data_IF_273782663822
#
_entry.id   IF_273782663822
#
_cell.length_a   1.000
_cell.length_b   1.000
_cell.length_c   1.000
_cell.angle_alpha   90.00
_cell.angle_beta   90.00
_cell.angle_gamma   90.00
#
_symmetry.space_group_name_H-M   'P 1'
#
loop_
_entity.id
_entity.type
_entity.pdbx_description
1 polymer ?
#
# COMPACT_ATOMS: atom_id res chain seq x y z
N UNK A 1 -20.93 -15.78 -19.98
CA UNK A 1 -20.99 -15.57 -18.44
C UNK A 1 -22.23 -15.25 -17.80
N UNK A 2 -23.20 -14.80 -18.43
CA UNK A 2 -24.87 -15.19 -17.94
C UNK A 2 -25.47 -16.84 -18.18
N UNK A 3 -24.20 -17.51 -19.01
CA UNK A 3 -24.83 -18.59 -19.36
C UNK A 3 -25.08 -19.82 -17.94
N UNK A 4 -23.94 -19.91 -17.07
CA UNK A 4 -23.81 -20.66 -16.00
C UNK A 4 -24.29 -20.25 -14.93
N UNK A 5 -24.67 -19.17 -14.39
CA UNK A 5 -25.42 -18.90 -13.60
C UNK A 5 -27.06 -18.97 -13.17
N UNK A 6 -27.63 -19.57 -14.13
CA UNK A 6 -28.78 -20.54 -14.07
C UNK A 6 -29.07 -22.36 -14.17
N UNK A 7 -29.14 -22.68 -13.05
CA UNK A 7 -29.25 -23.98 -13.02
C UNK A 7 -29.87 -25.03 -14.15
N UNK A 8 -31.14 -23.91 -14.42
CA UNK A 8 -31.74 -24.67 -14.87
C UNK A 8 -31.70 -24.36 -16.61
N UNK A 9 -30.83 -23.03 -17.16
CA UNK A 9 -30.35 -23.17 -18.08
C UNK A 9 -29.04 -23.86 -18.71
N UNK A 10 -28.60 -24.00 -17.31
CA UNK A 10 -26.75 -25.06 -17.38
C UNK A 10 -27.71 -26.60 -17.45
N UNK A 11 -28.63 -26.81 -17.23
CA UNK A 11 -29.46 -28.31 -16.93
C UNK A 11 -29.92 -28.36 -18.74
N UNK A 12 -30.53 -27.72 -19.22
CA UNK A 12 -31.13 -27.53 -20.93
C UNK A 12 -29.51 -27.46 -21.61
N UNK A 13 -28.67 -27.11 -21.50
CA UNK A 13 -27.53 -27.05 -22.24
C UNK A 13 -26.57 -28.29 -22.28
N UNK A 14 -26.64 -28.88 -20.95
CA UNK A 14 -25.59 -29.99 -20.98
C UNK A 14 -26.63 -31.40 -21.07
N UNK A 15 -27.50 -31.44 -21.02
CA UNK A 15 -28.60 -32.90 -20.80
C UNK A 15 -29.53 -32.59 -22.49
N UNK A 16 -29.17 -31.50 -23.37
CA UNK A 16 -29.93 -31.79 -24.78
C UNK A 16 -29.00 -32.07 -26.10
N UNK A 17 -28.68 -33.28 -26.05
CA UNK A 17 -27.44 -33.90 -27.28
C UNK A 17 -27.68 -32.61 -28.62
N UNK A 18 -29.01 -32.28 -29.04
CA UNK A 18 -29.01 -31.38 -30.11
C UNK A 18 -28.39 -30.12 -29.81
N UNK A 19 -28.63 -30.08 -28.09
CA UNK A 19 -28.29 -28.51 -27.96
C UNK A 19 -26.31 -28.47 -27.53
N UNK A 20 -26.01 -29.54 -26.99
CA UNK A 20 -24.88 -29.65 -27.15
C UNK A 20 -24.20 -29.75 -28.69
N UNK A 21 -24.73 -30.40 -29.50
CA UNK A 21 -24.60 -30.37 -30.91
C UNK A 21 -24.28 -29.01 -31.28
N UNK A 22 -25.50 -27.99 -31.25
CA UNK A 22 -25.22 -27.47 -31.69
C UNK A 22 -24.14 -26.17 -30.91
N UNK A 23 -24.26 -26.19 -29.52
CA UNK A 23 -22.80 -25.52 -28.91
C UNK A 23 -21.51 -26.00 -29.38
N UNK A 24 -21.48 -27.37 -29.59
CA UNK A 24 -20.20 -27.71 -29.93
C UNK A 24 -19.87 -28.25 -31.34
N UNK A 25 -20.69 -27.48 -32.31
CA UNK A 25 -20.43 -28.10 -33.94
C UNK A 25 -21.21 -27.29 -34.83
N UNK A 26 -21.50 -26.07 -33.80
CA UNK A 26 -21.81 -24.73 -35.11
C UNK A 26 -20.46 -24.00 -34.75
N UNK A 27 -19.70 -23.68 -35.96
CA UNK A 27 -18.57 -22.86 -35.30
C UNK A 27 -19.14 -21.73 -34.95
N UNK A 28 -20.20 -20.91 -35.29
CA UNK A 28 -20.23 -19.39 -35.03
C UNK A 28 -20.38 -19.85 -33.66
N UNK A 29 -21.27 -20.64 -32.73
CA UNK A 29 -21.60 -20.85 -31.42
C UNK A 29 -19.97 -21.19 -30.78
N UNK A 30 -19.62 -22.19 -30.79
CA UNK A 30 -18.69 -22.44 -30.70
C UNK A 30 -17.32 -21.44 -30.54
N UNK A 31 -17.45 -20.27 -31.43
CA UNK A 31 -16.65 -19.20 -31.36
C UNK A 31 -16.95 -18.28 -30.43
N UNK A 32 -18.46 -18.09 -30.12
CA UNK A 32 -19.17 -17.16 -28.82
C UNK A 32 -18.40 -18.37 -27.89
N UNK A 33 -18.57 -19.09 -27.45
CA UNK A 33 -18.00 -19.79 -26.03
C UNK A 33 -16.78 -20.22 -25.80
N UNK A 34 -16.15 -20.74 -26.78
CA UNK A 34 -14.72 -20.55 -26.87
C UNK A 34 -13.85 -19.66 -27.90
N UNK A 35 -13.74 -18.71 -27.84
CA UNK A 35 -13.49 -17.57 -28.54
C UNK A 35 -11.65 -17.60 -28.12
N UNK A 36 -11.38 -18.29 -27.43
CA UNK A 36 -9.97 -18.16 -27.23
C UNK A 36 -9.70 -19.55 -27.45
N UNK A 37 -9.04 -19.84 -28.90
CA UNK A 37 -8.21 -21.33 -29.47
C UNK A 37 -7.07 -21.31 -28.16
N UNK A 38 -6.18 -20.37 -27.67
CA UNK A 38 -5.22 -20.87 -26.82
C UNK A 38 -6.02 -21.65 -25.38
N UNK A 39 -6.99 -21.41 -25.47
CA UNK A 39 -7.69 -21.93 -23.85
C UNK A 39 -7.88 -23.45 -24.03
N UNK A 40 -8.62 -23.77 -25.23
CA UNK A 40 -9.01 -25.23 -25.78
C UNK A 40 -7.60 -26.07 -25.79
N UNK A 41 -6.44 -25.41 -26.48
CA UNK A 41 -5.19 -25.83 -26.29
C UNK A 41 -4.39 -26.62 -25.03
N UNK A 42 -4.63 -26.20 -24.53
CA UNK A 42 -4.14 -26.29 -22.88
C UNK A 42 -5.44 -27.36 -22.15
N UNK A 43 -6.57 -27.42 -22.35
CA UNK A 43 -7.71 -28.60 -21.90
C UNK A 43 -7.13 -30.03 -22.34
N UNK A 44 -6.88 -29.93 -23.32
CA UNK A 44 -7.17 -31.32 -24.24
C UNK A 44 -5.98 -31.91 -25.24
N UNK A 45 -4.66 -31.52 -24.81
CA UNK A 45 -3.63 -32.21 -25.23
C UNK A 45 -3.38 -33.67 -25.37
N UNK A 46 -4.17 -34.64 -24.32
CA UNK A 46 -4.25 -36.04 -24.67
C UNK A 46 -5.64 -36.69 -24.56
N UNK A 47 -5.89 -37.26 -26.45
CA UNK A 47 -7.37 -37.42 -26.46
C UNK A 47 -7.81 -39.06 -25.70
N UNK A 48 -6.63 -39.56 -25.30
CA UNK A 48 -6.73 -41.15 -24.23
C UNK A 48 -7.46 -40.78 -22.92
N UNK A 49 -6.34 -39.76 -22.78
CA UNK A 49 -6.40 -39.60 -20.80
C UNK A 49 -7.72 -38.30 -21.09
N UNK A 50 -8.34 -37.75 -21.89
CA UNK A 50 -9.45 -37.14 -22.72
C UNK A 50 -10.88 -37.60 -22.41
N UNK A 51 -10.56 -38.93 -23.13
CA UNK A 51 -11.59 -40.17 -22.61
C UNK A 51 -11.74 -41.01 -21.90
N UNK A 52 -10.47 -41.19 -20.58
CA UNK A 52 -10.55 -41.53 -19.60
C UNK A 52 -11.59 -40.13 -18.42
N UNK A 53 -11.28 -39.31 -18.77
CA UNK A 53 -11.23 -38.32 -17.93
C UNK A 53 -12.36 -38.13 -17.87
N UNK A 54 -13.50 -37.55 -19.21
CA UNK A 54 -15.21 -37.54 -19.81
C UNK A 54 -15.83 -38.64 -19.65
N UNK A 55 -15.22 -39.92 -19.46
CA UNK A 55 -16.10 -41.35 -20.04
C UNK A 55 -16.19 -42.14 -18.95
N UNK A 56 -15.57 -42.02 -18.28
CA UNK A 56 -15.53 -42.78 -16.47
C UNK A 56 -15.99 -42.57 -15.24
N UNK A 57 -17.32 -42.35 -14.97
CA UNK A 57 -18.17 -42.02 -14.15
C UNK A 57 -16.99 -41.75 -12.80
N UNK A 58 -16.19 -42.96 -12.72
CA UNK A 58 -15.89 -43.08 -11.44
C UNK A 58 -14.16 -42.56 -11.38
N UNK A 59 -13.70 -42.24 -12.01
CA UNK A 59 -12.64 -41.44 -12.03
C UNK A 59 -13.06 -39.74 -11.67
N UNK A 60 -14.25 -39.72 -12.33
CA UNK A 60 -14.84 -38.07 -12.20
C UNK A 60 -15.00 -38.16 -10.57
N UNK A 61 -15.61 -39.23 -9.99
CA UNK A 61 -15.93 -38.90 -8.61
C UNK A 61 -14.39 -38.95 -7.71
N UNK A 62 -13.44 -39.48 -7.92
CA UNK A 62 -12.26 -39.56 -6.92
C UNK A 62 -11.80 -37.88 -6.88
N UNK A 63 -11.51 -37.37 -8.06
CA UNK A 63 -10.74 -36.29 -8.85
C UNK A 63 -11.36 -34.66 -7.66
N UNK A 64 -13.00 -34.97 -7.80
CA UNK A 64 -13.83 -33.62 -7.58
C UNK A 64 -13.93 -33.73 -5.82
N UNK A 65 -13.64 -34.59 -4.96
CA UNK A 65 -13.86 -34.86 -3.68
C UNK A 65 -12.73 -34.45 -2.90
N UNK A 66 -11.47 -34.77 -3.08
CA UNK A 66 -9.84 -34.55 -2.69
C UNK A 66 -9.84 -32.88 -2.46
N UNK A 67 -9.40 -32.48 -1.16
CA UNK A 67 -9.34 -30.79 -1.38
C UNK A 67 -7.55 -30.56 -1.73
N UNK A 68 -6.78 -31.65 -0.88
CA UNK A 68 -5.29 -31.51 -1.18
C UNK A 68 -4.83 -31.92 -2.70
N UNK A 69 -5.22 -32.78 -3.16
CA UNK A 69 -5.15 -33.79 -4.28
C UNK A 69 -5.79 -32.45 -5.12
N UNK A 70 -6.92 -32.13 -5.04
CA UNK A 70 -7.08 -30.06 -6.07
C UNK A 70 -6.45 -29.59 -5.95
N UNK A 71 -5.46 -29.27 -4.39
CA UNK A 71 -4.43 -28.02 -4.91
C UNK A 71 -3.29 -28.47 -5.11
N UNK A 72 -2.82 -29.75 -5.10
CA UNK A 72 -1.68 -30.24 -5.93
C UNK A 72 -1.97 -30.12 -7.86
N UNK A 73 -3.21 -30.14 -8.04
CA UNK A 73 -3.44 -30.48 -9.67
C UNK A 73 -3.85 -28.58 -9.65
N UNK A 74 -3.77 -27.54 -8.96
CA UNK A 74 -3.87 -26.43 -8.85
C UNK A 74 -3.14 -25.15 -8.95
N UNK A 75 -1.49 -25.74 -8.37
CA UNK A 75 -0.40 -25.45 -8.08
C UNK A 75 0.62 -25.34 -9.31
N UNK A 76 1.23 -24.25 -9.38
CA UNK A 76 1.99 -24.17 -10.88
C UNK A 76 3.45 -23.26 -10.21
N UNK A 77 4.37 -24.00 -9.96
CA UNK A 77 5.77 -23.87 -9.30
C UNK A 77 6.58 -24.05 -10.68
N UNK A 78 7.06 -22.23 -10.66
CA UNK A 78 8.30 -21.97 -11.80
C UNK A 78 9.32 -21.46 -11.31
N UNK A 79 10.53 -21.86 -11.95
CA UNK A 79 11.58 -21.86 -11.10
C UNK A 79 12.81 -21.53 -12.64
N UNK A 80 13.12 -20.64 -13.55
CA UNK A 80 13.66 -20.14 -14.60
C UNK A 80 15.14 -20.83 -14.51
N UNK A 81 16.22 -21.40 -15.25
CA UNK A 81 16.97 -21.18 -15.30
C UNK A 81 18.13 -19.60 -14.87
N UNK A 82 19.25 -19.60 -14.89
CA UNK A 82 19.98 -18.38 -14.82
C UNK A 82 20.34 -18.13 -16.36
N UNK A 83 19.83 -16.98 -16.57
CA UNK A 83 20.07 -16.35 -18.02
C UNK A 83 19.82 -14.68 -17.78
N UNK A 84 20.44 -13.97 -18.85
CA UNK A 84 20.60 -12.43 -18.81
C UNK A 84 19.16 -11.99 -18.47
N UNK A 85 18.01 -12.40 -19.16
CA UNK A 85 16.44 -11.80 -19.58
C UNK A 85 15.93 -12.89 -18.78
N UNK A 86 15.21 -13.08 -17.73
CA UNK A 86 13.34 -13.66 -17.73
C UNK A 86 12.62 -12.98 -17.76
N UNK A 87 11.21 -13.29 -18.93
CA UNK A 87 10.26 -12.82 -18.44
C UNK A 87 9.16 -14.74 -18.00
N UNK A 88 8.51 -13.86 -17.30
CA UNK A 88 7.59 -15.35 -16.63
C UNK A 88 6.18 -14.80 -16.90
N UNK A 89 5.02 -15.28 -17.52
CA UNK A 89 3.55 -14.97 -17.33
C UNK A 89 2.89 -15.85 -17.74
N UNK A 90 2.99 -16.72 -15.99
CA UNK A 90 1.93 -17.66 -15.65
C UNK A 90 0.40 -17.43 -15.99
N UNK A 91 -0.04 -18.70 -16.55
CA UNK A 91 -1.52 -18.65 -16.93
C UNK A 91 -1.99 -18.70 -15.82
N UNK A 92 -3.80 -18.31 -15.84
CA UNK A 92 -4.36 -18.89 -14.47
C UNK A 92 -4.80 -19.62 -13.93
N UNK A 93 -4.18 -19.74 -12.80
CA UNK A 93 -4.21 -20.97 -11.74
C UNK A 93 -5.06 -20.94 -10.59
N UNK A 94 -4.94 -22.11 -9.72
CA UNK A 94 -5.45 -21.24 -8.02
C UNK A 94 -4.03 -20.46 -7.43
N UNK A 95 -2.94 -21.18 -7.48
CA UNK A 95 -1.84 -20.63 -7.08
C UNK A 95 -0.48 -20.87 -7.99
N UNK A 96 0.38 -19.76 -7.70
CA UNK A 96 1.38 -19.57 -8.29
C UNK A 96 2.43 -19.62 -7.49
N UNK A 97 4.04 -19.93 -7.60
CA UNK A 97 4.92 -19.87 -7.07
C UNK A 97 6.03 -19.64 -8.32
N UNK A 98 6.91 -18.15 -7.94
CA UNK A 98 7.49 -17.92 -8.57
C UNK A 98 9.17 -17.69 -8.43
N UNK A 99 10.08 -17.97 -8.04
CA UNK A 99 11.76 -18.24 -7.52
C UNK A 99 12.47 -18.06 -8.68
N UNK A 100 13.23 -17.25 -9.81
CA UNK A 100 14.38 -16.87 -10.47
C UNK A 100 15.42 -16.40 -9.58
N UNK A 101 16.45 -17.35 -10.43
CA UNK A 101 18.02 -16.96 -9.86
C UNK A 101 18.89 -16.57 -10.58
N UNK A 102 19.66 -15.63 -10.22
CA UNK A 102 20.90 -15.49 -10.70
C UNK A 102 20.60 -14.76 -12.75
N UNK A 103 20.03 -13.69 -12.38
CA UNK A 103 19.34 -12.75 -13.54
C UNK A 103 19.84 -11.37 -13.41
N UNK A 104 20.19 -10.60 -14.56
CA UNK A 104 20.00 -9.48 -14.60
C UNK A 104 18.65 -8.78 -15.07
N UNK A 105 17.87 -9.09 -15.53
CA UNK A 105 16.39 -8.53 -15.43
C UNK A 105 15.53 -9.54 -15.46
N UNK A 106 14.38 -9.31 -14.71
CA UNK A 106 13.11 -10.20 -14.66
C UNK A 106 12.16 -9.06 -14.61
N UNK A 107 11.03 -10.40 -15.71
CA UNK A 107 9.67 -9.63 -15.44
C UNK A 107 8.86 -10.45 -15.18
N UNK A 108 8.17 -9.90 -14.05
CA UNK A 108 6.79 -10.89 -13.95
C UNK A 108 5.53 -10.23 -14.49
N UNK A 109 4.65 -10.97 -15.01
CA UNK A 109 3.43 -10.75 -15.30
C UNK A 109 2.19 -11.68 -14.98
N UNK A 110 2.31 -12.47 -13.43
CA UNK A 110 1.24 -13.45 -13.57
C UNK A 110 -0.54 -13.07 -14.00
N UNK A 111 -1.00 -13.81 -14.51
CA UNK A 111 -2.34 -13.65 -14.68
C UNK A 111 -3.96 -14.16 -13.79
N UNK A 112 -4.92 -13.88 -13.82
CA UNK A 112 -5.83 -13.66 -12.30
C UNK A 112 -5.52 -14.95 -11.89
N UNK A 113 -5.02 -15.12 -10.54
CA UNK A 113 -4.83 -16.39 -9.74
C UNK A 113 -5.41 -15.97 -8.37
N UNK A 114 -6.05 -16.99 -7.52
CA UNK A 114 -6.25 -16.87 -6.22
C UNK A 114 -4.91 -16.09 -5.28
N UNK A 115 -4.26 -16.90 -5.61
CA UNK A 115 -2.89 -16.36 -4.75
C UNK A 115 -1.65 -16.84 -5.53
N UNK A 116 -0.86 -15.37 -5.37
CA UNK A 116 0.70 -15.18 -5.85
C UNK A 116 1.95 -14.98 -5.21
N UNK A 117 2.90 -15.90 -5.05
CA UNK A 117 4.03 -15.54 -4.38
C UNK A 117 5.36 -15.53 -5.04
N UNK A 118 6.12 -14.57 -5.01
CA UNK A 118 7.64 -14.00 -6.00
C UNK A 118 7.98 -13.83 -5.34
N UNK A 119 9.33 -14.22 -5.30
CA UNK A 119 10.83 -14.50 -4.17
C UNK A 119 11.92 -14.43 -5.52
N UNK A 120 12.03 -13.39 -6.07
CA UNK A 120 13.21 -13.13 -6.66
C UNK A 120 14.67 -13.37 -6.04
N UNK A 121 15.74 -13.75 -6.34
CA UNK A 121 17.28 -14.11 -5.79
C UNK A 121 17.92 -13.69 -6.73
N UNK A 122 19.34 -12.89 -6.41
CA UNK A 122 19.88 -12.12 -6.76
C UNK A 122 20.32 -11.80 -8.26
N UNK A 123 19.63 -10.71 -8.20
CA UNK A 123 19.06 -9.87 -9.68
C UNK A 123 19.43 -8.36 -9.27
N UNK A 124 19.95 -7.85 -11.03
CA UNK A 124 20.02 -6.19 -10.88
C UNK A 124 18.65 -6.03 -11.27
N UNK A 125 17.62 -5.71 -12.26
CA UNK A 125 16.16 -5.51 -12.13
C UNK A 125 15.54 -6.52 -11.83
N UNK A 126 13.98 -5.61 -11.22
CA UNK A 126 12.75 -6.46 -11.54
C UNK A 126 11.63 -5.73 -11.68
N UNK A 127 10.95 -6.16 -12.35
CA UNK A 127 9.58 -5.95 -12.91
C UNK A 127 8.41 -6.94 -12.69
N UNK A 128 7.59 -6.36 -11.44
CA UNK A 128 6.58 -7.24 -10.78
C UNK A 128 5.34 -6.91 -11.00
N UNK A 129 4.08 -7.39 -11.58
CA UNK A 129 2.93 -6.82 -12.09
C UNK A 129 1.64 -7.82 -12.01
N UNK A 130 1.38 -8.12 -11.24
CA UNK A 130 0.58 -9.56 -10.49
C UNK A 130 -1.31 -8.36 -11.25
N UNK A 131 -2.14 -9.61 -11.68
CA UNK A 131 -3.12 -8.59 -12.14
C UNK A 131 -4.04 -9.67 -11.48
N UNK A 132 -5.06 -9.21 -11.08
CA UNK A 132 -6.58 -9.46 -10.55
C UNK A 132 -6.30 -10.74 -9.94
N UNK A 133 -5.48 -10.75 -8.68
CA UNK A 133 -4.90 -11.65 -7.61
C UNK A 133 -5.92 -11.23 -6.36
N UNK A 134 -6.29 -12.44 -5.77
CA UNK A 134 -6.76 -11.93 -4.35
C UNK A 134 -6.16 -11.92 -3.37
N UNK A 135 -4.62 -12.50 -2.94
CA UNK A 135 -3.35 -12.57 -2.17
C UNK A 135 -2.12 -12.29 -3.27
N UNK A 136 -1.04 -11.33 -2.89
CA UNK A 136 -0.19 -11.38 -3.31
C UNK A 136 0.86 -11.37 -2.66
N UNK A 137 1.96 -11.82 -2.19
CA UNK A 137 2.99 -12.11 -1.19
C UNK A 137 4.45 -11.81 -2.54
N UNK A 138 5.79 -10.83 -2.24
CA UNK A 138 6.35 -10.32 -3.21
C UNK A 138 8.04 -10.29 -2.04
N UNK A 139 8.53 -11.28 -1.84
CA UNK A 139 9.65 -11.12 -1.23
C UNK A 139 11.03 -10.77 -2.18
N UNK A 140 11.15 -9.86 -2.79
CA UNK A 140 12.67 -9.93 -3.25
C UNK A 140 13.95 -9.85 -2.88
N UNK A 141 14.69 -10.39 -2.82
CA UNK A 141 16.05 -10.22 -2.67
C UNK A 141 17.31 -9.98 -3.03
N UNK A 142 18.71 -9.91 -2.66
CA UNK A 142 18.96 -8.73 -3.33
C UNK A 142 18.97 -8.16 -4.50
N UNK A 143 18.53 -6.69 -4.50
CA UNK A 143 18.73 -6.41 -5.85
C UNK A 143 18.92 -5.16 -6.24
N UNK A 144 19.49 -4.95 -7.28
CA UNK A 144 19.89 -2.84 -7.60
C UNK A 144 18.14 -2.15 -7.56
N UNK A 145 17.65 -2.28 -8.54
CA UNK A 145 16.16 -2.18 -8.71
C UNK A 145 15.13 -2.96 -8.62
N UNK A 146 13.72 -2.16 -7.77
CA UNK A 146 12.79 -2.67 -8.07
C UNK A 146 11.42 -1.72 -8.54
N UNK A 147 10.69 -2.57 -9.39
CA UNK A 147 9.57 -2.39 -9.72
C UNK A 147 8.44 -2.69 -9.36
N UNK A 148 7.45 -2.85 -8.44
CA UNK A 148 6.14 -3.29 -8.20
C UNK A 148 4.64 -3.30 -8.41
N UNK A 149 3.86 -3.14 -9.22
CA UNK A 149 2.86 -2.51 -9.92
C UNK A 149 1.42 -3.66 -9.56
N UNK A 150 1.14 -3.94 -8.68
CA UNK A 150 0.01 -5.10 -7.90
C UNK A 150 -1.34 -4.16 -8.66
N UNK A 151 -1.64 -4.62 -9.60
CA UNK A 151 -3.54 -4.54 -10.51
C UNK A 151 -4.34 -5.14 -9.48
N UNK A 152 -5.72 -4.85 -9.99
CA UNK A 152 -6.71 -5.34 -8.86
C UNK A 152 -6.64 -6.14 -7.61
N UNK A 153 -6.03 -5.98 -6.38
CA UNK A 153 -5.78 -7.45 -5.51
C UNK A 153 -6.56 -7.17 -4.09
N UNK A 154 -7.11 -8.19 -3.75
CA UNK A 154 -7.69 -8.13 -1.93
C UNK A 154 -6.46 -7.67 -0.82
N UNK A 155 -5.75 -8.24 -0.71
CA UNK A 155 -4.40 -8.39 -0.30
C UNK A 155 -3.04 -8.04 -1.08
N UNK A 156 -1.73 -7.57 -0.24
CA UNK A 156 -0.68 -7.25 -0.66
C UNK A 156 0.01 -7.26 0.28
N UNK A 157 1.33 -7.69 0.13
CA UNK A 157 1.97 -8.03 1.28
C UNK A 157 3.74 -8.03 0.47
N UNK A 158 4.32 -6.64 0.72
CA UNK A 158 5.64 -6.26 0.16
C UNK A 158 6.88 -6.37 1.32
N UNK A 159 8.04 -6.95 0.30
CA UNK A 159 8.91 -7.20 1.39
C UNK A 159 10.37 -7.43 0.75
N UNK A 160 10.70 -6.01 0.44
CA UNK A 160 12.27 -6.31 -0.28
C UNK A 160 13.16 -6.26 0.98
N UNK A 161 14.37 -6.82 0.48
CA UNK A 161 15.34 -7.06 1.33
C UNK A 161 16.76 -6.81 0.49
N UNK A 162 17.34 -5.62 1.01
CA UNK A 162 18.74 -5.37 0.51
C UNK A 162 18.87 -4.78 -0.88
N UNK A 163 18.02 -4.05 -1.23
CA UNK A 163 17.87 -3.20 -2.57
C UNK A 163 18.35 -1.61 -2.39
N UNK A 164 19.05 -1.19 -3.35
CA UNK A 164 19.36 0.05 -3.77
C UNK A 164 18.12 1.43 -4.02
N UNK A 165 17.31 0.31 -4.70
CA UNK A 165 15.88 1.46 -4.90
C UNK A 165 14.63 0.54 -5.32
N UNK A 166 13.77 0.38 -4.91
CA UNK A 166 12.16 0.64 -4.65
C UNK A 166 11.25 1.37 -4.84
N UNK A 167 10.08 0.76 -6.28
CA UNK A 167 9.27 1.71 -6.49
C UNK A 167 8.09 1.06 -6.49
N UNK A 168 7.02 1.35 -5.91
CA UNK A 168 5.78 0.31 -5.68
C UNK A 168 4.58 1.45 -5.96
N UNK A 169 4.18 0.74 -6.54
CA UNK A 169 2.25 1.60 -7.51
C UNK A 169 1.25 0.59 -7.42
N UNK A 170 0.70 -0.29 -6.08
CA UNK A 170 -0.59 -1.03 -6.04
C UNK A 170 -1.27 -0.16 -6.31
N UNK A 171 -2.43 -1.10 -7.35
CA UNK A 171 -3.57 -0.36 -7.97
C UNK A 171 -4.63 -0.90 -7.16
N UNK A 172 -6.36 -0.55 -7.08
CA UNK A 172 -7.08 -0.92 -6.33
C UNK A 172 -7.06 -2.25 -5.36
N UNK A 173 -6.44 -1.85 -4.00
CA UNK A 173 -6.91 -3.13 -3.06
C UNK A 173 -7.23 -2.58 -2.15
N UNK A 174 -7.60 -3.88 -1.45
CA UNK A 174 -8.81 -3.76 -0.01
C UNK A 174 -6.99 -3.44 1.43
N UNK A 175 -5.97 -4.33 1.59
CA UNK A 175 -5.39 -3.86 2.45
C UNK A 175 -3.62 -4.19 1.58
N UNK A 176 -2.89 -3.10 2.24
CA UNK A 176 -1.46 -3.42 2.03
C UNK A 176 -0.50 -3.13 3.19
N UNK A 177 0.58 -3.66 3.11
CA UNK A 177 1.41 -4.09 4.10
C UNK A 177 2.55 -3.94 3.33
N UNK A 178 3.46 -3.55 3.70
CA UNK A 178 4.61 -3.16 3.01
C UNK A 178 5.90 -2.49 3.99
N UNK A 179 6.85 -3.38 3.77
CA UNK A 179 8.19 -3.51 5.03
C UNK A 179 9.05 -3.71 4.44
N UNK A 180 10.31 -2.57 3.60
CA UNK A 180 11.19 -2.82 3.03
C UNK A 180 12.44 -2.87 4.25
N UNK A 181 13.58 -3.49 3.70
CA UNK A 181 14.27 -3.71 4.88
C UNK A 181 15.88 -3.71 4.21
N UNK A 182 16.85 -3.09 4.83
CA UNK A 182 17.61 -2.17 4.34
C UNK A 182 17.68 -1.83 2.99
N UNK A 183 17.06 -0.47 2.95
CA UNK A 183 16.95 0.05 1.69
C UNK A 183 17.69 1.51 1.14
N UNK A 184 18.46 1.64 0.34
CA UNK A 184 18.72 3.30 0.26
C UNK A 184 17.64 4.45 -0.21
N UNK A 185 16.71 4.16 -1.22
CA UNK A 185 15.59 4.62 -1.61
C UNK A 185 14.47 4.14 -1.74
N UNK A 186 13.49 4.44 -1.28
CA UNK A 186 11.95 3.96 -1.11
C UNK A 186 11.12 4.86 -1.73
N UNK A 187 10.47 5.05 -2.61
CA UNK A 187 9.38 5.19 -3.11
C UNK A 187 8.03 4.52 -3.24
N UNK A 188 7.15 5.27 -2.59
CA UNK A 188 5.84 4.03 -2.22
C UNK A 188 4.09 4.87 -2.71
N UNK A 189 3.35 4.58 -3.65
CA UNK A 189 2.32 5.55 -4.45
C UNK A 189 1.11 4.43 -4.18
N UNK A 190 0.41 4.26 -3.23
CA UNK A 190 -0.63 3.25 -3.34
C UNK A 190 -1.79 4.09 -3.80
N UNK A 191 -2.66 3.51 -4.17
CA UNK A 191 -3.92 4.28 -5.42
C UNK A 191 -4.97 3.23 -4.73
N UNK A 192 -6.43 3.71 -5.22
CA UNK A 192 -7.55 3.54 -4.33
C UNK A 192 -7.31 2.16 -3.57
N UNK A 193 -7.17 2.58 -1.49
CA UNK A 193 -6.97 1.27 -0.91
C UNK A 193 -8.12 1.60 0.10
N UNK A 194 -8.35 0.42 0.92
CA UNK A 194 -8.92 0.69 2.28
C UNK A 194 -8.13 1.10 3.27
N UNK A 195 -7.15 -0.02 3.47
CA UNK A 195 -6.13 0.33 4.48
C UNK A 195 -4.61 0.12 4.35
N UNK A 196 -3.95 1.21 3.95
CA UNK A 196 -2.09 0.71 4.30
C UNK A 196 -1.31 0.70 5.58
N UNK A 197 -0.40 0.22 5.46
CA UNK A 197 0.54 -0.13 6.50
C UNK A 197 2.00 -0.28 6.32
N UNK A 198 2.66 0.89 6.16
CA UNK A 198 3.90 1.28 6.13
C UNK A 198 5.60 1.03 6.91
N UNK A 199 5.95 0.20 7.38
CA UNK A 199 6.82 0.09 8.21
C UNK A 199 7.80 -0.01 7.78
N UNK A 200 9.26 0.59 6.59
CA UNK A 200 10.10 1.04 6.24
C UNK A 200 11.37 1.08 7.31
N UNK A 201 12.44 -0.03 7.36
CA UNK A 201 13.02 -0.35 8.19
C UNK A 201 15.02 -0.47 7.97
N UNK A 202 16.09 0.29 8.66
CA UNK A 202 16.90 1.21 8.06
C UNK A 202 17.18 1.47 6.55
N UNK A 203 16.82 3.15 6.28
CA UNK A 203 16.37 3.14 4.85
C UNK A 203 17.47 4.93 4.92
N UNK A 204 17.49 5.29 3.57
CA UNK A 204 18.47 6.60 3.44
C UNK A 204 17.36 7.40 2.86
N UNK A 205 16.60 7.22 2.05
CA UNK A 205 15.39 8.07 1.37
C UNK A 205 14.02 7.64 1.21
N UNK A 206 13.13 8.00 2.17
CA UNK A 206 11.52 7.68 1.95
C UNK A 206 10.92 8.24 1.21
N UNK A 207 10.01 8.56 0.39
CA UNK A 207 8.86 9.29 -0.29
C UNK A 207 7.63 8.31 -0.09
N UNK A 208 6.26 8.76 0.10
CA UNK A 208 5.20 7.87 0.56
C UNK A 208 3.47 8.95 0.00
N UNK A 209 3.29 8.49 -0.61
CA UNK A 209 1.82 9.39 -1.53
C UNK A 209 0.79 8.40 -1.63
N UNK A 210 0.37 8.10 -1.25
CA UNK A 210 -0.99 7.57 -0.98
C UNK A 210 -2.40 8.08 -1.18
N UNK A 211 -3.12 7.54 -2.13
CA UNK A 211 -3.79 8.51 -2.93
C UNK A 211 -5.21 7.52 -2.29
N UNK A 212 -5.96 8.49 -2.27
CA UNK A 212 -7.67 8.41 -1.91
C UNK A 212 -7.98 6.60 -1.59
N UNK A 213 -7.23 6.80 -0.17
CA UNK A 213 -7.30 5.79 0.91
C UNK A 213 -8.11 5.91 2.33
N UNK A 214 -8.44 4.99 2.93
CA UNK A 214 -9.72 5.28 4.14
C UNK A 214 -8.70 5.91 5.03
N UNK A 215 -7.68 4.27 5.59
CA UNK A 215 -6.73 4.70 6.24
C UNK A 215 -5.10 4.33 6.08
N UNK A 216 -4.36 5.29 6.46
CA UNK A 216 -3.03 5.34 6.06
C UNK A 216 -2.31 5.09 7.79
N UNK A 217 -1.34 3.83 7.83
CA UNK A 217 -0.71 4.19 9.37
C UNK A 217 0.59 3.88 9.05
N UNK A 218 2.38 4.90 9.15
CA UNK A 218 3.30 4.62 8.73
C UNK A 218 4.25 4.96 9.47
N UNK A 219 5.11 3.96 10.09
CA UNK A 219 5.95 3.74 10.96
C UNK A 219 7.03 3.63 10.39
N UNK A 220 8.16 4.50 9.92
CA UNK A 220 9.56 4.56 9.37
C UNK A 220 10.49 4.69 10.41
N UNK A 221 11.27 3.48 10.18
CA UNK A 221 12.48 3.15 11.49
C UNK A 221 13.86 3.19 10.45
N UNK A 222 14.49 3.65 12.02
CA UNK A 222 15.77 4.41 11.32
C UNK A 222 16.05 5.19 9.45
N UNK A 223 15.89 6.40 9.60
CA UNK A 223 15.88 6.93 8.04
C UNK A 223 16.50 7.73 8.17
N UNK A 224 17.06 8.63 6.70
CA UNK A 224 17.70 10.22 7.07
C UNK A 224 16.64 10.79 6.45
N UNK A 225 15.99 10.64 5.72
CA UNK A 225 15.23 12.08 5.28
C UNK A 225 13.81 11.20 4.75
N UNK A 226 12.40 11.95 5.02
CA UNK A 226 11.00 11.18 4.35
C UNK A 226 10.47 12.21 4.63
N UNK A 227 9.67 12.24 3.02
CA UNK A 227 8.49 13.02 2.46
C UNK A 227 7.48 11.98 2.61
N UNK A 228 6.05 12.49 3.26
CA UNK A 228 5.13 11.57 3.29
C UNK A 228 4.03 12.78 2.54
N UNK A 229 3.39 12.26 1.70
CA UNK A 229 2.26 13.41 1.28
C UNK A 229 0.80 12.85 0.60
N UNK A 230 -0.27 12.12 1.88
CA UNK A 230 -1.58 11.49 1.97
C UNK A 230 -2.12 12.64 1.22
N UNK A 231 -2.69 12.15 0.25
CA UNK A 231 -4.05 12.74 -0.48
C UNK A 231 -5.51 11.52 -0.73
N UNK A 232 -6.39 12.36 -1.31
CA UNK A 232 -7.71 12.47 -0.23
C UNK A 232 -7.33 11.10 0.57
N UNK A 233 -7.33 11.53 1.76
CA UNK A 233 -7.45 10.38 3.14
C UNK A 233 -8.30 10.78 4.01
N UNK A 234 -8.88 9.53 4.95
CA UNK A 234 -10.50 9.78 5.85
C UNK A 234 -9.17 9.90 7.32
N UNK A 235 -8.11 8.86 7.61
CA UNK A 235 -7.62 8.66 8.73
C UNK A 235 -5.83 8.72 8.37
N UNK A 236 -4.88 9.64 8.89
CA UNK A 236 -3.56 9.37 8.98
C UNK A 236 -2.99 9.08 10.19
N UNK A 237 -2.05 8.41 10.36
CA UNK A 237 -1.17 8.53 11.20
C UNK A 237 0.08 7.52 11.20
N UNK A 238 1.42 8.75 11.67
CA UNK A 238 2.65 8.81 11.11
C UNK A 238 3.57 8.90 12.55
N UNK A 239 4.31 8.17 12.56
CA UNK A 239 5.07 7.65 13.74
C UNK A 239 6.91 6.95 13.36
N UNK A 240 7.26 8.68 13.22
CA UNK A 240 8.47 8.20 12.44
C UNK A 240 9.31 8.32 13.97
N UNK A 241 10.57 7.27 13.58
CA UNK A 241 11.57 6.73 14.59
C UNK A 241 12.87 6.82 13.95
N UNK A 242 13.38 7.93 15.07
CA UNK A 242 15.54 7.80 14.95
C UNK A 242 15.37 8.47 13.42
N UNK A 243 14.94 9.70 12.76
CA UNK A 243 14.67 10.18 11.58
C UNK A 243 15.73 11.29 11.88
N UNK A 244 16.45 11.70 10.47
CA UNK A 244 16.99 13.26 10.89
C UNK A 244 16.09 14.58 10.11
N UNK A 245 15.25 14.37 8.86
CA UNK A 245 14.66 15.00 8.60
C UNK A 245 12.79 14.34 7.85
N UNK A 246 12.06 15.18 8.58
CA UNK A 246 10.44 14.42 8.09
C UNK A 246 9.90 15.75 7.55
N UNK A 247 9.18 16.00 6.33
CA UNK A 247 8.20 16.68 5.92
C UNK A 247 7.11 16.37 5.70
N UNK A 248 5.97 16.47 6.00
CA UNK A 248 4.81 15.93 6.25
C UNK A 248 3.57 16.68 5.52
N UNK A 249 2.98 15.80 4.47
CA UNK A 249 2.13 17.17 3.61
C UNK A 249 0.60 16.77 3.30
N UNK A 250 -0.25 16.62 4.53
CA UNK A 250 -1.80 15.81 4.26
C UNK A 250 -2.47 16.96 3.50
N UNK A 251 -3.04 16.05 2.22
CA UNK A 251 -4.29 17.08 1.22
C UNK A 251 -4.89 16.61 0.95
N UNK A 252 -6.02 16.82 0.90
CA UNK A 252 -7.43 16.60 1.97
C UNK A 252 -7.59 15.50 2.95
N UNK A 253 -7.50 15.93 4.18
CA UNK A 253 -7.70 14.74 5.33
C UNK A 253 -8.62 14.76 6.14
N UNK A 254 -9.44 14.33 6.77
CA UNK A 254 -10.01 14.15 7.89
C UNK A 254 -9.65 14.53 9.02
N UNK A 255 -8.73 13.17 9.76
CA UNK A 255 -7.92 12.80 10.86
C UNK A 255 -6.46 12.76 10.22
N UNK A 256 -5.51 13.46 11.16
CA UNK A 256 -3.74 13.12 11.10
C UNK A 256 -3.30 13.37 12.51
N UNK A 257 -2.68 12.48 12.64
CA UNK A 257 -2.03 12.13 13.95
C UNK A 257 -0.56 11.55 13.41
N UNK A 258 0.50 12.58 14.25
CA UNK A 258 1.72 12.96 13.92
C UNK A 258 2.04 12.87 15.45
N UNK A 259 3.27 11.72 15.38
CA UNK A 259 4.44 11.17 16.42
C UNK A 259 5.43 11.18 16.39
N UNK A 260 6.46 12.31 16.15
CA UNK A 260 8.12 11.64 15.72
C UNK A 260 8.58 11.54 16.73
N UNK A 261 9.74 10.59 16.72
CA UNK A 261 10.52 10.17 18.29
C UNK A 261 11.77 10.40 17.70
N UNK A 262 12.63 10.30 18.46
CA UNK A 262 13.49 11.55 18.42
C UNK A 262 13.61 11.60 17.03
N UNK A 263 13.64 12.68 16.11
CA UNK A 263 14.04 13.51 15.14
C UNK A 263 14.30 14.91 15.28
N UNK A 264 15.71 15.05 14.08
CA UNK A 264 16.51 16.55 14.29
C UNK A 264 15.37 17.54 13.94
N UNK A 265 14.75 17.51 12.61
CA UNK A 265 13.88 18.19 11.61
C UNK A 265 12.34 17.73 11.52
N UNK A 266 11.29 18.57 11.72
CA UNK A 266 9.94 18.17 11.34
C UNK A 266 9.11 19.43 10.72
N UNK A 267 8.91 18.65 9.99
CA UNK A 267 8.09 20.55 8.99
C UNK A 267 6.76 19.82 8.88
N UNK A 268 5.75 20.46 9.39
CA UNK A 268 4.21 19.87 8.92
C UNK A 268 3.34 20.79 8.21
N UNK A 269 2.93 20.66 6.83
CA UNK A 269 1.88 21.32 6.50
C UNK A 269 0.79 20.91 5.67
N UNK A 270 -0.12 20.54 6.48
CA UNK A 270 -1.51 20.27 6.43
C UNK A 270 -2.66 20.78 5.76
N UNK A 271 -2.91 20.67 4.53
CA UNK A 271 -3.84 21.54 3.36
C UNK A 271 -5.33 20.91 3.96
N UNK A 272 -6.26 21.53 3.75
CA UNK A 272 -7.43 21.22 4.20
C UNK A 272 -7.75 20.33 5.04
N UNK A 273 -7.71 19.89 6.14
CA UNK A 273 -7.45 18.73 6.69
C UNK A 273 -8.39 19.09 8.16
N UNK A 274 -9.42 18.35 8.69
CA UNK A 274 -10.38 18.69 9.42
C UNK A 274 -9.41 18.94 10.85
N UNK A 275 -8.93 17.70 11.54
CA UNK A 275 -7.87 17.77 12.53
C UNK A 275 -6.88 17.39 12.28
N UNK A 276 -6.12 18.21 13.32
CA UNK A 276 -4.24 17.52 13.19
C UNK A 276 -4.12 17.75 14.54
N UNK A 277 -3.77 16.30 14.67
CA UNK A 277 -3.35 16.21 16.70
C UNK A 277 -1.34 15.96 16.83
N UNK A 278 -0.76 16.44 17.08
CA UNK A 278 0.83 16.23 16.75
C UNK A 278 1.85 16.43 17.90
N UNK A 279 2.53 15.29 18.36
CA UNK A 279 2.90 15.50 19.44
C UNK A 279 4.62 14.96 19.87
N UNK A 280 5.41 15.96 19.02
CA UNK A 280 6.82 15.13 19.11
C UNK A 280 8.03 15.24 19.92
N UNK A 281 8.40 14.41 20.38
CA UNK A 281 9.16 13.41 21.09
C UNK A 281 10.58 13.18 20.80
N UNK A 282 11.68 13.68 21.88
CA UNK A 282 12.41 14.83 21.80
C UNK A 282 12.56 15.21 20.04
N UNK A 283 12.52 17.00 19.85
CA UNK A 283 12.89 16.89 18.51
C UNK A 283 13.90 18.23 18.66
N UNK A 284 14.87 18.87 17.90
CA UNK A 284 15.32 19.65 17.64
C UNK A 284 14.64 20.94 17.08
N UNK A 285 13.92 21.11 15.80
CA UNK A 285 13.13 21.79 15.20
C UNK A 285 11.75 21.29 14.61
N UNK A 286 10.79 21.59 14.59
CA UNK A 286 9.38 21.95 14.14
C UNK A 286 9.27 23.14 13.84
N UNK A 287 8.39 22.79 12.40
CA UNK A 287 7.82 23.56 11.66
C UNK A 287 6.51 23.27 11.54
N UNK A 288 5.66 23.89 11.74
CA UNK A 288 3.93 23.85 11.02
C UNK A 288 3.46 24.99 10.98
N UNK A 289 2.79 24.50 9.56
CA UNK A 289 2.02 25.48 8.59
C UNK A 289 0.70 25.18 8.15
N UNK A 290 0.10 24.91 9.16
CA UNK A 290 -2.05 24.42 8.54
C UNK A 290 -2.50 25.38 7.62
N UNK A 291 -2.98 24.96 6.54
CA UNK A 291 -3.68 25.76 5.57
C UNK A 291 -5.07 25.23 5.43
N UNK A 292 -5.98 25.80 5.26
CA UNK A 292 -7.15 25.86 5.71
C UNK A 292 -7.38 24.54 6.76
N UNK A 293 -7.49 24.61 8.12
CA UNK A 293 -7.83 23.51 8.60
C UNK A 293 -8.93 24.01 9.91
N UNK A 294 -10.01 22.95 10.68
CA UNK A 294 -10.72 23.32 11.57
C UNK A 294 -10.08 23.22 12.96
N UNK A 295 -9.68 22.06 13.40
CA UNK A 295 -8.74 21.50 14.53
C UNK A 295 -7.18 21.40 14.32
N UNK A 296 -6.01 22.03 14.84
CA UNK A 296 -4.74 21.80 15.68
C UNK A 296 -4.18 21.44 16.93
N UNK A 297 -4.36 20.83 17.33
CA UNK A 297 -3.49 20.59 18.74
C UNK A 297 -2.08 20.19 18.77
N UNK A 298 -1.26 20.88 19.55
CA UNK A 298 0.45 20.52 19.18
C UNK A 298 0.65 20.41 20.88
N UNK A 299 1.46 19.16 20.95
CA UNK A 299 1.83 18.50 22.42
C UNK A 299 3.09 19.05 22.28
N UNK A 300 4.02 19.46 21.98
CA UNK A 300 5.97 19.35 22.05
C UNK A 300 6.26 18.76 23.32
N UNK A 301 7.28 17.71 23.33
CA UNK A 301 7.87 17.36 24.79
C UNK A 301 9.43 17.56 24.66
N UNK A 302 10.34 18.19 25.37
CA UNK A 302 11.10 18.02 25.18
C UNK A 302 12.00 18.47 23.38
N UNK A 303 11.51 19.70 23.61
CA UNK A 303 11.90 20.04 21.57
C UNK A 303 12.35 21.63 22.33
N UNK A 304 13.82 21.51 21.46
CA UNK A 304 14.34 22.75 21.13
C UNK A 304 13.58 23.89 20.85
N UNK A 305 12.84 23.91 19.17
CA UNK A 305 12.22 25.33 19.03
C UNK A 305 11.09 24.32 17.83
N UNK A 306 10.02 25.84 18.52
CA UNK A 306 8.66 25.04 17.43
C UNK A 306 8.21 26.45 16.55
N UNK A 307 7.94 26.62 15.87
CA UNK A 307 7.50 27.77 14.88
C UNK A 307 6.62 27.14 14.28
N UNK A 308 5.20 27.94 14.40
CA UNK A 308 3.93 27.79 14.19
C UNK A 308 3.22 28.72 13.35
N UNK A 309 2.23 28.91 12.49
CA UNK A 309 2.12 29.56 11.29
C UNK A 309 0.81 29.32 10.54
N UNK A 310 -0.42 29.54 11.46
CA UNK A 310 -1.45 29.02 11.06
C UNK A 310 -2.12 29.94 10.13
N UNK A 311 -3.04 29.29 8.99
CA UNK A 311 -3.09 29.78 8.25
C UNK A 311 -5.09 29.25 7.79
N UNK A 312 -5.88 30.31 7.55
CA UNK A 312 -6.96 30.02 7.95
C UNK A 312 -7.24 29.00 8.64
N UNK A 313 -7.70 29.39 10.38
CA UNK A 313 -7.91 27.84 11.24
C UNK A 313 -9.05 28.18 12.06
N UNK A 314 -9.59 27.35 12.71
CA UNK A 314 -10.65 27.51 13.49
C UNK A 314 -9.96 27.42 14.86
N UNK A 315 -9.52 26.56 15.11
CA UNK A 315 -9.02 26.29 16.60
C UNK A 315 -7.60 25.75 16.41
N UNK A 316 -6.70 26.51 16.96
CA UNK A 316 -5.30 26.56 17.66
C UNK A 316 -4.73 26.06 18.83
N UNK A 317 -4.55 24.39 19.19
CA UNK A 317 -4.26 24.26 20.93
C UNK A 317 -2.69 24.11 21.12
N UNK A 318 -2.20 24.40 21.82
CA UNK A 318 -0.83 24.29 21.77
C UNK A 318 -0.45 24.44 23.66
N UNK A 319 0.24 23.25 24.34
CA UNK A 319 0.48 22.35 25.29
C UNK A 319 1.87 22.45 25.22
N UNK A 320 2.93 23.09 25.06
CA UNK A 320 4.41 22.56 24.92
C UNK A 320 4.77 22.16 26.33
N UNK A 321 5.72 21.15 26.37
CA UNK A 321 6.38 20.53 27.97
C UNK A 321 7.79 20.63 27.37
N UNK A 322 8.21 21.15 28.47
CA UNK A 322 10.06 21.41 28.37
C UNK A 322 10.66 21.42 26.98
N UNK A 323 10.18 22.62 26.28
CA UNK A 323 10.17 23.52 25.19
C UNK A 323 11.20 24.86 25.07
N UNK A 324 12.08 25.02 24.64
CA UNK A 324 13.08 26.06 24.80
C UNK A 324 12.81 27.57 23.98
N UNK A 325 11.98 27.29 22.70
CA UNK A 325 11.64 28.42 22.33
C UNK A 325 10.32 28.14 21.50
N UNK A 326 8.75 28.48 21.50
CA UNK A 326 7.96 28.46 20.49
C UNK A 326 7.64 29.99 19.96
N UNK A 327 7.50 30.20 18.95
CA UNK A 327 7.14 30.93 17.95
C UNK A 327 5.75 30.98 17.19
N UNK A 328 4.35 31.71 17.33
CA UNK A 328 3.17 31.59 16.82
C UNK A 328 2.86 32.90 15.69
N UNK A 329 2.24 32.80 14.82
CA UNK A 329 2.59 33.82 14.28
C UNK A 329 1.21 33.32 13.38
N UNK A 330 -0.44 33.53 13.71
CA UNK A 330 -1.48 33.24 13.28
C UNK A 330 -2.17 33.70 12.36
N UNK A 331 -2.73 33.48 11.21
CA UNK A 331 -3.28 34.21 10.19
C UNK A 331 -4.42 33.63 9.48
N UNK A 332 -5.56 34.20 9.17
CA UNK A 332 -6.40 34.90 10.36
C UNK A 332 -6.72 33.40 11.15
N UNK A 333 -7.22 33.55 12.58
CA UNK A 333 -7.62 32.29 13.17
C UNK A 333 -8.51 32.87 14.26
N UNK A 334 -9.61 31.95 14.49
CA UNK A 334 -10.67 32.13 15.15
C UNK A 334 -9.83 31.85 16.81
N UNK A 335 -9.76 31.19 16.91
CA UNK A 335 -9.00 30.39 18.94
C UNK A 335 -7.92 30.11 18.81
N UNK A 336 -7.00 31.11 19.30
CA UNK A 336 -5.38 30.11 19.86
C UNK A 336 -5.61 30.12 21.64
N UNK A 337 -5.64 28.79 21.93
CA UNK A 337 -5.42 28.51 22.92
C UNK A 337 -3.72 28.17 23.45
N UNK A 338 -3.16 28.63 24.45
CA UNK A 338 -1.68 28.32 24.64
C UNK A 338 -1.74 28.07 26.52
N UNK A 339 -0.92 26.67 26.73
CA UNK A 339 -0.88 26.64 27.68
C UNK A 339 0.10 26.04 28.26
N UNK A 340 1.43 26.91 28.70
CA UNK A 340 3.02 26.58 28.66
C UNK A 340 3.33 26.23 29.68
N UNK A 341 4.24 25.02 30.04
CA UNK A 341 4.84 24.62 30.68
C UNK A 341 6.85 23.89 30.40
N UNK A 342 7.45 24.29 31.33
CA UNK A 342 8.71 24.70 31.34
C UNK A 342 8.79 25.46 29.60
N UNK A 343 8.49 26.56 29.62
CA UNK A 343 8.86 27.02 28.37
C UNK A 343 9.79 28.44 28.78
N UNK A 344 11.08 28.51 28.27
CA UNK A 344 11.82 29.66 28.19
C UNK A 344 11.77 31.19 27.42
N UNK A 345 11.22 30.24 26.35
CA UNK A 345 10.61 32.13 25.55
C UNK A 345 9.97 31.32 24.50
N UNK A 346 8.48 32.41 25.00
CA UNK A 346 7.30 32.56 24.05
C UNK A 346 7.04 33.98 22.88
N UNK A 347 7.39 33.44 21.95
CA UNK A 347 6.96 34.70 20.77
C UNK A 347 5.39 34.52 20.24
N UNK A 348 4.71 35.42 20.04
CA UNK A 348 3.10 35.55 19.75
C UNK A 348 2.86 36.77 18.72
N UNK A 349 2.50 36.29 17.51
CA UNK A 349 2.34 37.67 16.56
C UNK A 349 1.28 37.32 16.32
N UNK A 350 0.39 38.31 16.78
CA UNK A 350 -1.12 37.79 16.68
C UNK A 350 -1.45 38.94 15.30
N UNK A 351 -2.00 38.46 14.09
CA UNK A 351 -2.53 38.81 13.25
C UNK A 351 -3.98 38.36 12.79
N UNK A 352 -4.90 39.05 12.27
CA UNK A 352 -6.16 39.16 12.51
C UNK A 352 -6.88 37.64 13.16
N UNK A 353 -6.77 37.27 14.28
CA UNK A 353 -6.80 36.36 15.52
C UNK A 353 -8.41 37.27 16.40
N UNK A 354 -9.49 36.50 16.43
CA UNK A 354 -10.75 36.66 17.17
C UNK A 354 -10.32 36.55 18.89
N UNK A 355 -9.64 35.47 19.13
CA UNK A 355 -9.42 34.78 20.17
C UNK A 355 -7.93 34.48 20.89
N UNK A 356 -7.24 34.77 22.00
CA UNK A 356 -6.04 34.26 22.13
C UNK A 356 -5.94 34.03 23.74
N UNK A 357 -6.08 33.11 24.19
CA UNK A 357 -6.21 32.42 25.81
C UNK A 357 -4.96 31.96 25.84
N UNK A 358 -4.21 33.14 26.70
CA UNK A 358 -3.11 32.06 27.75
C UNK A 358 -3.10 31.77 29.14
N UNK A 359 -3.35 30.61 28.97
CA UNK A 359 -3.58 29.90 30.59
C UNK A 359 -2.22 29.68 31.63
N UNK A 360 -1.91 30.69 32.79
CA UNK A 360 -0.86 30.42 33.42
C UNK A 360 -1.36 29.56 34.09
N UNK A 361 0.38 28.99 34.67
CA UNK A 361 0.10 28.23 35.67
C UNK A 361 -0.29 28.11 36.82
N UNK A 362 -0.66 28.23 37.43
CA UNK A 362 -0.92 28.16 39.45
C UNK A 362 0.41 28.14 39.95
N UNK A 363 1.12 29.25 40.56
CA UNK A 363 2.16 29.14 41.24
C UNK A 363 1.90 28.09 42.17
N UNK A 364 2.48 27.26 42.72
CA UNK A 364 3.05 26.85 44.16
C UNK A 364 4.65 26.96 44.14
#
# INVERSE_FOLDING_TARGET
WKLFHDPHKQWKLFHDPQQQWILFHDPQQQWKLFHDPQQQWNLFLDPQQQWKLFHDPQQQWKLFLDPQQLWKLFLVEIVPRPTTTVDIVPRPTATVEIVPRSTTTVEFVPRPTTTVEIVPRPTTTVEIVPRSTTTVEIVPRPTATEEIVPRPTTTVEIVPRSTTTVAIVPRPTTTEEFVPRPTTTVEFVPRPTTTVEFVPRPTTTVEIVPRSTTTVEIVPRPTTTEEIVPRPTTTVEIVPRFTKTVEIVPRPTTTVDIVPRPTATVEIVPRSTTTVEFVPRPTTTVEIVPRPTTTVEIVPRSTTTVEIVPRPTTIVEIVPRSTTTVAIVPRPTTTVEFVPRPTTTVEIVPRPTTTVKIVPRPTT
#
